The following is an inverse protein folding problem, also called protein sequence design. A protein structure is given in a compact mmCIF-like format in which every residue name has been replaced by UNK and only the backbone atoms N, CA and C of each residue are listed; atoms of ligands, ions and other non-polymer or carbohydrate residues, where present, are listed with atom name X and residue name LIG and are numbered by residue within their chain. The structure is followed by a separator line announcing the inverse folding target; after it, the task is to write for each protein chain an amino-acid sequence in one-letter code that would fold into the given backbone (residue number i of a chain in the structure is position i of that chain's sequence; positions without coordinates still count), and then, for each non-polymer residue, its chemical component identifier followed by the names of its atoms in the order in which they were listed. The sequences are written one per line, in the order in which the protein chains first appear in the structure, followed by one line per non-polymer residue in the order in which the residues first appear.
data_IF_009387685466
#
_entry.id   IF_009387685466
#
_cell.length_a   1.000
_cell.length_b   1.000
_cell.length_c   1.000
_cell.angle_alpha   90.00
_cell.angle_beta   90.00
_cell.angle_gamma   90.00
#
_symmetry.space_group_name_H-M   'P 1'
#
loop_
_entity.id
_entity.type
_entity.pdbx_description
1 polymer ?
#
# COMPACT_ATOMS: atom_id res chain seq x y z
N UNK A 1 -16.54 21.94 -16.41
CA UNK A 1 -17.42 20.57 -16.73
C UNK A 1 -16.72 19.92 -15.43
N UNK A 2 -17.46 19.24 -14.74
CA UNK A 2 -17.97 18.94 -13.08
C UNK A 2 -17.58 17.50 -13.30
N UNK A 3 -16.29 16.61 -13.81
CA UNK A 3 -16.61 15.48 -13.75
C UNK A 3 -17.49 14.46 -12.65
N UNK A 4 -18.56 14.08 -12.23
CA UNK A 4 -19.26 13.27 -11.71
C UNK A 4 -18.63 12.30 -11.19
N UNK A 5 -18.00 12.56 -9.56
CA UNK A 5 -17.44 10.90 -9.17
C UNK A 5 -18.39 10.09 -9.32
N UNK A 6 -18.11 8.49 -9.91
CA UNK A 6 -18.75 7.58 -9.46
C UNK A 6 -18.56 6.34 -8.76
N UNK A 7 -19.23 5.78 -7.94
CA UNK A 7 -19.00 5.06 -6.67
C UNK A 7 -17.68 4.35 -7.34
N UNK A 8 -18.02 3.67 -8.49
CA UNK A 8 -16.30 3.24 -9.29
C UNK A 8 -15.01 3.98 -9.13
N UNK A 9 -15.41 4.56 -9.43
CA UNK A 9 -14.18 5.85 -9.57
C UNK A 9 -13.40 6.40 -8.19
N UNK A 10 -14.50 6.79 -7.44
CA UNK A 10 -14.19 7.02 -5.67
C UNK A 10 -13.94 5.12 -5.06
N UNK A 11 -14.15 4.30 -4.96
CA UNK A 11 -12.95 2.99 -4.78
C UNK A 11 -11.57 2.72 -5.30
N UNK A 12 -11.75 2.76 -6.26
CA UNK A 12 -10.47 2.87 -7.56
C UNK A 12 -9.26 4.07 -6.61
N UNK A 13 -9.77 5.43 -6.55
CA UNK A 13 -8.94 6.47 -6.31
C UNK A 13 -8.86 5.59 -4.46
N UNK A 14 -10.06 5.46 -3.44
CA UNK A 14 -9.29 4.81 -2.62
C UNK A 14 -8.44 3.19 -2.50
N UNK A 15 -8.61 2.53 -3.12
CA UNK A 15 -7.41 1.53 -3.00
C UNK A 15 -6.38 2.11 -3.79
N UNK A 16 -6.17 2.88 -4.37
CA UNK A 16 -5.02 3.92 -5.01
C UNK A 16 -4.24 4.60 -3.95
N UNK A 17 -4.91 5.06 -3.14
CA UNK A 17 -4.27 5.68 -1.81
C UNK A 17 -4.37 7.83 -2.46
N UNK A 18 -5.26 7.40 -3.45
CA UNK A 18 -5.32 8.51 -4.08
C UNK A 18 -6.53 9.73 -4.11
N UNK A 19 -6.35 10.79 -4.76
CA UNK A 19 -7.55 11.73 -4.03
C UNK A 19 -8.25 11.67 -5.80
N UNK A 20 -9.53 11.93 -5.41
CA UNK A 20 -10.52 12.26 -6.70
C UNK A 20 -11.39 13.52 -6.60
N UNK A 21 -11.73 14.41 -8.02
CA UNK A 21 -11.88 15.77 -8.53
C UNK A 21 -11.38 16.75 -7.60
N UNK A 22 -12.29 17.03 -6.54
CA UNK A 22 -11.82 17.57 -5.03
C UNK A 22 -11.83 17.51 -3.89
N UNK A 23 -11.53 16.38 -3.75
CA UNK A 23 -11.30 14.89 -2.41
C UNK A 23 -9.79 14.91 -2.20
N UNK A 24 -9.38 15.07 -1.40
CA UNK A 24 -8.07 14.74 -1.16
C UNK A 24 -7.99 13.43 -0.49
N UNK A 25 -6.64 12.23 -0.82
CA UNK A 25 -7.24 11.23 -0.76
C UNK A 25 -7.56 10.73 0.62
N UNK A 26 -7.58 11.51 1.70
CA UNK A 26 -7.78 11.10 2.84
C UNK A 26 -9.48 11.15 3.04
N UNK A 27 -10.03 12.07 2.25
CA UNK A 27 -11.44 12.44 2.44
C UNK A 27 -12.00 11.77 1.69
N UNK A 28 -11.51 10.78 0.32
CA UNK A 28 -11.72 10.06 -0.31
C UNK A 28 -12.50 9.07 0.38
N UNK A 29 -11.49 8.30 1.08
CA UNK A 29 -10.69 7.57 1.96
C UNK A 29 -12.39 7.37 3.34
N UNK A 30 -11.91 7.70 3.69
CA UNK A 30 -12.93 8.42 4.87
C UNK A 30 -14.44 8.09 4.67
N UNK A 31 -14.88 9.24 2.92
CA UNK A 31 -16.49 9.32 3.02
C UNK A 31 -16.42 7.94 2.10
N UNK A 32 -15.45 7.08 2.06
CA UNK A 32 -15.86 5.79 1.35
C UNK A 32 -15.99 4.52 2.23
N UNK A 33 -15.37 4.51 3.13
CA UNK A 33 -15.64 3.92 4.33
C UNK A 33 -16.95 4.06 5.40
N UNK A 34 -17.55 5.28 5.39
CA UNK A 34 -18.41 5.79 5.62
C UNK A 34 -19.84 5.45 4.97
N UNK A 35 -19.65 4.85 3.49
CA UNK A 35 -20.63 4.08 2.88
C UNK A 35 -21.10 5.37 1.98
N UNK A 36 -20.84 6.86 2.02
CA UNK A 36 -21.37 7.82 1.48
C UNK A 36 -21.88 7.65 0.15
N UNK A 37 -23.03 7.53 -0.17
CA UNK A 37 -22.57 7.80 -1.80
C UNK A 37 -21.97 9.13 -2.77
N UNK A 38 -21.77 8.32 -3.69
CA UNK A 38 -20.75 9.47 -4.93
C UNK A 38 -21.81 10.88 -5.40
N UNK A 39 -23.05 10.68 -5.22
CA UNK A 39 -23.84 11.87 -5.32
C UNK A 39 -23.75 12.42 -4.32
N UNK A 40 -23.76 12.79 -3.21
CA UNK A 40 -23.73 13.16 -1.78
C UNK A 40 -22.39 14.18 -2.30
N UNK A 41 -21.23 13.58 -2.49
CA UNK A 41 -19.61 13.99 -2.84
C UNK A 41 -19.65 14.59 -3.98
N UNK A 42 -20.51 14.46 -4.72
CA UNK A 42 -20.58 15.48 -6.18
C UNK A 42 -19.84 16.94 -6.02
N UNK A 43 -20.30 17.72 -4.98
CA UNK A 43 -20.46 18.95 -4.55
C UNK A 43 -19.33 19.14 -3.93
N UNK A 44 -18.07 19.87 -3.75
CA UNK A 44 -17.45 20.02 -2.78
C UNK A 44 -18.09 20.42 -1.74
N UNK A 45 -16.96 19.86 -0.74
CA UNK A 45 -17.44 19.67 0.94
C UNK A 45 -17.65 21.11 1.55
N UNK A 46 -18.65 21.18 2.48
CA UNK A 46 -18.70 22.33 3.49
C UNK A 46 -17.46 22.73 3.87
N UNK A 47 -17.27 23.50 4.58
CA UNK A 47 -15.96 23.83 6.29
C UNK A 47 -16.29 23.19 7.14
N UNK A 48 -17.45 22.87 7.88
CA UNK A 48 -17.55 22.07 8.35
C UNK A 48 -17.64 20.53 7.96
N UNK A 49 -18.06 19.83 6.81
CA UNK A 49 -17.09 18.59 6.68
C UNK A 49 -16.15 18.28 6.77
N UNK A 50 -15.26 19.02 6.04
CA UNK A 50 -13.65 19.29 5.77
C UNK A 50 -13.37 19.30 7.20
N UNK A 51 -13.77 20.26 8.33
CA UNK A 51 -13.25 20.07 9.52
C UNK A 51 -13.11 18.58 10.00
N UNK A 52 -14.27 18.06 9.94
CA UNK A 52 -14.76 17.14 10.56
C UNK A 52 -13.73 16.22 9.87
N UNK A 53 -13.28 15.74 8.52
CA UNK A 53 -12.60 15.07 7.72
C UNK A 53 -11.44 15.17 8.16
N UNK A 54 -10.72 16.29 8.32
CA UNK A 54 -9.21 16.83 8.37
C UNK A 54 -9.29 16.71 10.19
N UNK A 55 -10.34 16.31 11.11
CA UNK A 55 -10.00 15.85 12.56
C UNK A 55 -9.58 14.15 12.50
N UNK A 56 -10.72 13.07 11.66
CA UNK A 56 -10.13 12.39 11.15
C UNK A 56 -8.77 11.84 10.65
N UNK A 57 -8.93 12.50 10.06
CA UNK A 57 -7.37 12.34 9.46
C UNK A 57 -6.23 12.92 10.14
N UNK A 58 -5.90 13.50 11.09
CA UNK A 58 -5.49 14.02 12.28
C UNK A 58 -5.02 12.53 12.96
N UNK A 59 -6.14 12.07 13.62
CA UNK A 59 -6.25 10.60 14.31
C UNK A 59 -5.72 9.24 13.79
N UNK A 60 -5.89 9.06 12.34
CA UNK A 60 -5.40 8.73 11.66
C UNK A 60 -3.78 8.59 11.50
N UNK A 61 -3.45 9.73 10.73
CA UNK A 61 -2.00 9.43 11.48
C UNK A 61 -1.27 9.37 12.25
N UNK A 62 -2.24 10.18 13.55
CA UNK A 62 -1.22 9.76 14.74
C UNK A 62 -0.91 8.24 15.30
N UNK A 63 -2.38 7.84 14.57
CA UNK A 63 -2.09 6.16 15.09
C UNK A 63 -1.17 5.50 14.35
N UNK A 64 -0.81 6.23 13.02
CA UNK A 64 -0.07 5.17 12.18
C UNK A 64 1.42 6.07 12.01
N UNK A 65 1.75 6.84 12.93
CA UNK A 65 3.01 7.44 13.69
C UNK A 65 3.21 6.50 14.63
N UNK A 66 2.24 6.45 15.52
CA UNK A 66 2.16 5.17 16.67
C UNK A 66 2.80 3.89 16.39
N UNK A 67 2.54 3.37 15.18
CA UNK A 67 3.01 2.12 14.44
C UNK A 67 4.50 2.19 13.59
N UNK A 68 4.67 3.66 13.73
CA UNK A 68 6.03 3.37 13.52
C UNK A 68 7.33 3.95 13.92
N UNK A 69 7.62 3.63 15.04
CA UNK A 69 8.59 4.15 15.90
C UNK A 69 10.02 3.81 15.17
N UNK A 70 10.32 2.40 14.59
CA UNK A 70 11.40 2.79 14.29
C UNK A 70 11.50 2.89 12.06
N UNK A 71 12.59 2.05 11.69
CA UNK A 71 12.31 1.73 10.32
C UNK A 71 11.79 0.83 9.85
N UNK A 72 12.15 -0.48 10.59
CA UNK A 72 11.34 -1.70 10.15
C UNK A 72 9.87 -1.83 10.54
N UNK A 73 9.45 -1.31 12.00
CA UNK A 73 8.09 -1.05 11.88
C UNK A 73 7.28 -0.60 10.81
N UNK A 74 7.58 0.55 10.42
CA UNK A 74 6.88 1.50 9.42
C UNK A 74 7.03 0.57 8.13
N UNK A 75 8.18 -0.32 7.91
CA UNK A 75 7.93 -1.30 6.32
C UNK A 75 6.95 -1.63 7.26
N UNK A 76 6.90 -2.46 8.29
CA UNK A 76 5.54 -3.67 8.51
C UNK A 76 4.15 -2.62 8.41
N UNK A 77 4.12 -1.56 9.21
CA UNK A 77 2.64 -0.88 8.95
C UNK A 77 2.63 -0.76 7.41
N UNK A 78 3.52 -0.35 6.52
CA UNK A 78 3.29 -0.04 5.22
C UNK A 78 2.89 -0.88 4.67
N UNK A 79 2.76 -2.15 4.83
CA UNK A 79 2.20 -3.75 4.31
C UNK A 79 0.41 -4.10 5.27
N UNK A 80 0.79 -2.83 6.64
CA UNK A 80 -0.57 -3.53 7.35
C UNK A 80 -1.42 -3.25 6.82
N UNK A 81 -2.65 -3.99 5.98
CA UNK A 81 -3.73 -3.21 5.37
C UNK A 81 -5.22 -2.80 6.49
N UNK A 82 -4.78 -2.85 7.56
CA UNK A 82 -5.44 -2.40 8.97
C UNK A 82 -5.32 -0.56 8.84
N UNK A 83 -4.17 0.19 8.21
CA UNK A 83 -3.45 1.22 7.86
C UNK A 83 -4.48 1.73 6.68
N UNK A 84 -4.82 2.73 6.53
CA UNK A 84 -5.40 3.58 5.22
C UNK A 84 -4.50 3.64 3.99
N UNK A 85 -4.66 2.98 2.96
CA UNK A 85 -3.85 3.27 1.55
C UNK A 85 -3.28 4.41 1.47
N UNK A 86 -3.25 6.12 1.48
CA UNK A 86 -3.12 6.72 1.29
C UNK A 86 -2.25 6.72 1.96
N UNK A 87 -1.88 6.40 3.63
CA UNK A 87 -0.91 6.47 4.20
C UNK A 87 0.24 5.66 4.21
N UNK A 88 -0.31 4.39 3.77
CA UNK A 88 1.37 3.29 3.26
C UNK A 88 1.12 2.97 2.15
N UNK A 89 0.34 3.15 1.07
CA UNK A 89 0.97 3.44 -0.65
C UNK A 89 2.07 4.06 -0.30
N UNK A 90 2.44 5.48 -0.42
CA UNK A 90 3.47 6.20 -0.45
C UNK A 90 4.98 5.53 -0.09
N UNK A 91 4.47 5.21 0.92
CA UNK A 91 6.02 4.27 1.73
C UNK A 91 6.36 2.66 0.68
N UNK A 92 5.23 2.42 0.26
CA UNK A 92 5.73 1.31 -0.47
C UNK A 92 5.94 1.26 -1.69
N UNK A 93 5.86 2.88 -1.99
CA UNK A 93 6.69 3.53 -3.84
C UNK A 93 7.51 3.47 -3.12
N UNK A 94 8.33 4.53 -2.32
CA UNK A 94 9.30 4.70 -1.84
C UNK A 94 10.44 3.57 -1.24
N UNK A 95 10.22 2.02 -0.70
CA UNK A 95 10.49 1.29 -0.74
C UNK A 95 11.11 0.35 -1.93
N UNK A 96 9.42 0.18 -2.98
CA UNK A 96 10.49 -0.54 -4.39
C UNK A 96 10.94 0.46 -5.21
N UNK A 97 11.08 1.54 -5.37
CA UNK A 97 12.01 2.54 -5.91
C UNK A 97 13.74 2.12 -5.15
N UNK A 98 13.49 2.40 -4.03
CA UNK A 98 14.57 2.11 -3.43
C UNK A 98 15.60 0.61 -3.37
N UNK A 99 14.57 -0.23 -3.72
CA UNK A 99 14.76 -1.86 -4.46
C UNK A 99 15.52 -1.81 -5.95
N UNK A 100 14.56 -1.01 -6.06
CA UNK A 100 15.23 -1.12 -7.92
C UNK A 100 16.63 -0.22 -8.09
N UNK A 101 16.44 0.50 -7.16
CA UNK A 101 18.11 1.77 -6.88
C UNK A 101 19.28 0.67 -6.51
N UNK A 102 19.59 0.16 -5.32
CA UNK A 102 20.29 -0.70 -4.61
C UNK A 102 20.09 -2.08 -4.84
N UNK A 103 19.27 -2.60 -5.85
CA UNK A 103 19.23 -3.98 -6.64
C UNK A 103 18.80 -3.80 -7.80
N UNK A 104 19.88 -3.30 -8.76
CA UNK A 104 18.73 -2.50 -9.92
C UNK A 104 19.03 -3.94 -11.57
N UNK A 105 19.44 -5.04 -10.75
CA UNK A 105 19.83 -6.29 -11.45
C UNK A 105 18.77 -7.63 -11.21
N UNK A 106 18.21 -7.07 -9.58
CA UNK A 106 16.95 -8.19 -9.48
C UNK A 106 15.85 -7.87 -10.23
N UNK A 107 15.65 -9.03 -10.38
CA UNK A 107 14.29 -8.84 -11.16
C UNK A 107 13.50 -9.69 -11.24
N UNK A 108 11.66 -9.14 -11.10
CA UNK A 108 10.80 -10.10 -10.59
C UNK A 108 10.66 -11.34 -11.40
N UNK A 109 10.65 -12.53 -11.15
CA UNK A 109 10.44 -13.42 -11.98
C UNK A 109 9.39 -13.71 -12.43
N UNK A 110 8.09 -13.08 -11.41
CA UNK A 110 6.58 -13.65 -12.25
C UNK A 110 5.96 -11.73 -11.18
N UNK A 111 4.72 -12.07 -11.58
CA UNK A 111 3.76 -11.24 -10.36
C UNK A 111 2.50 -11.75 -9.92
N UNK A 112 2.31 -12.02 -8.68
CA UNK A 112 0.99 -12.65 -7.70
C UNK A 112 -0.32 -12.28 -8.41
N UNK A 113 -1.19 -12.63 -7.69
CA UNK A 113 -2.96 -11.98 -8.08
C UNK A 113 -3.22 -10.67 -7.76
N UNK A 114 -2.29 -9.75 -6.76
CA UNK A 114 -2.50 -8.37 -6.97
C UNK A 114 -1.37 -7.85 -7.72
N UNK A 115 -0.82 -8.43 -8.68
CA UNK A 115 0.34 -7.37 -9.37
C UNK A 115 1.19 -7.38 -8.80
N UNK A 116 1.72 -8.05 -7.31
CA UNK A 116 3.67 -7.97 -6.86
C UNK A 116 4.27 -9.04 -7.34
N UNK A 117 5.17 -8.05 -7.33
CA UNK A 117 6.25 -8.39 -8.15
C UNK A 117 7.06 -10.03 -6.91
N UNK A 118 7.06 -11.03 -7.73
CA UNK A 118 7.71 -12.52 -7.29
C UNK A 118 8.92 -12.61 -7.68
N UNK A 119 9.72 -12.99 -6.70
CA UNK A 119 11.19 -12.74 -7.47
C UNK A 119 11.95 -14.32 -6.47
N UNK A 120 12.64 -14.79 -7.63
CA UNK A 120 13.38 -16.28 -7.26
C UNK A 120 14.24 -16.20 -5.67
N UNK A 121 14.05 -17.03 -4.84
CA UNK A 121 14.62 -16.74 -3.78
C UNK A 121 16.69 -17.15 -3.97
N UNK A 122 16.92 -17.41 -5.15
CA UNK A 122 18.34 -17.68 -5.71
C UNK A 122 18.45 -16.18 -6.25
N UNK A 123 17.41 -15.64 -6.64
CA UNK A 123 17.78 -14.25 -7.41
C UNK A 123 18.34 -12.90 -6.08
N UNK A 124 17.49 -13.15 -4.99
CA UNK A 124 17.31 -12.35 -3.73
C UNK A 124 18.52 -12.60 -2.90
N UNK A 125 18.78 -13.96 -3.08
CA UNK A 125 19.91 -14.10 -2.41
C UNK A 125 21.49 -14.01 -2.77
N UNK A 126 21.19 -14.00 -3.97
CA UNK A 126 22.92 -13.33 -4.62
C UNK A 126 22.76 -11.91 -4.68
N UNK A 127 21.58 -11.05 -4.80
CA UNK A 127 21.73 -9.91 -4.34
C UNK A 127 21.64 -9.05 -3.27
N UNK A 128 21.19 -10.37 -1.89
CA UNK A 128 21.81 -9.96 -1.05
C UNK A 128 23.01 -10.20 -0.10
N UNK A 129 23.93 -10.92 -0.95
CA UNK A 129 25.23 -11.31 -0.37
C UNK A 129 25.00 -12.52 0.36
N UNK A 130 24.01 -13.25 0.28
CA UNK A 130 23.18 -14.50 1.67
C UNK A 130 22.93 -15.76 0.34
N UNK A 131 23.13 -16.80 1.27
CA UNK A 131 22.55 -17.98 0.86
C UNK A 131 21.48 -18.02 0.86
N UNK A 132 21.13 -19.28 0.09
CA UNK A 132 18.97 -19.39 -0.10
C UNK A 132 19.21 -20.07 1.32
N UNK A 133 19.86 -20.69 1.83
CA UNK A 133 19.53 -21.66 3.25
C UNK A 133 19.22 -20.34 4.59
N UNK A 134 20.13 -19.70 4.85
CA UNK A 134 20.04 -18.06 5.56
C UNK A 134 18.45 -17.63 4.82
N UNK A 135 18.48 -17.62 4.29
CA UNK A 135 17.14 -16.68 3.76
C UNK A 135 15.93 -17.74 4.18
N UNK A 136 15.58 -19.05 4.09
CA UNK A 136 15.18 -19.68 4.48
C UNK A 136 14.76 -19.87 5.81
N UNK A 137 15.63 -19.71 6.44
CA UNK A 137 15.78 -19.88 8.36
C UNK A 137 15.18 -18.78 8.62
N UNK A 138 15.40 -17.47 7.97
CA UNK A 138 14.95 -15.99 8.08
C UNK A 138 13.73 -16.13 7.82
N UNK A 139 12.85 -17.01 6.69
CA UNK A 139 11.63 -16.97 6.83
C UNK A 139 10.84 -17.63 7.47
N UNK A 140 11.26 -18.89 8.14
CA UNK A 140 10.95 -19.80 9.12
C UNK A 140 10.65 -19.09 10.46
N UNK A 141 12.23 -18.11 10.92
CA UNK A 141 11.92 -17.53 12.19
C UNK A 141 10.80 -16.37 12.02
N UNK A 142 10.47 -15.84 10.73
CA UNK A 142 9.26 -15.12 11.08
C UNK A 142 7.87 -15.53 10.42
N UNK A 143 8.07 -16.84 9.94
CA UNK A 143 6.52 -17.83 9.61
C UNK A 143 5.81 -17.29 8.54
N UNK A 144 6.99 -17.03 7.42
CA UNK A 144 6.42 -16.77 5.94
C UNK A 144 7.05 -18.00 5.15
N UNK A 145 7.13 -19.53 5.76
CA UNK A 145 7.14 -20.17 4.78
C UNK A 145 5.80 -20.61 3.54
N UNK A 146 4.82 -20.13 3.86
CA UNK A 146 3.62 -20.10 3.07
C UNK A 146 3.78 -19.55 1.83
N UNK A 147 4.72 -18.47 2.12
CA UNK A 147 4.93 -17.51 1.42
C UNK A 147 5.87 -17.62 0.19
N UNK A 148 6.87 -18.72 0.45
CA UNK A 148 8.40 -19.12 -0.38
C UNK A 148 7.75 -20.19 -1.46
N UNK A 149 6.46 -20.61 -1.01
CA UNK A 149 5.62 -22.02 -2.21
C UNK A 149 4.07 -21.47 -2.73
N UNK A 150 4.17 -20.28 -2.76
CA UNK A 150 2.86 -19.61 -3.37
C UNK A 150 2.31 -19.98 -5.03
N UNK A 151 1.42 -20.63 -4.80
CA UNK A 151 1.10 -21.12 -6.47
C UNK A 151 0.87 -20.01 -7.24
N UNK A 152 0.29 -19.42 -6.79
CA UNK A 152 -0.78 -18.19 -8.00
C UNK A 152 0.18 -16.98 -8.53
N UNK A 153 1.56 -17.41 -9.10
CA UNK A 153 2.35 -16.58 -9.85
C UNK A 153 1.97 -16.71 -11.22
N UNK A 154 1.96 -15.71 -12.21
CA UNK A 154 1.84 -15.50 -13.10
C UNK A 154 3.52 -14.96 -13.89
N UNK A 155 4.18 -15.60 -14.24
CA UNK A 155 5.57 -15.67 -14.59
C UNK A 155 5.33 -14.57 -15.94
N UNK A 156 6.75 -13.52 -15.79
CA UNK A 156 7.05 -12.35 -16.68
C UNK A 156 7.70 -12.82 -17.53
N UNK A 157 8.34 -14.39 -17.34
CA UNK A 157 8.93 -14.92 -18.69
C UNK A 157 8.89 -16.50 -18.94
#
# INVERSE_FOLDING_TARGET
MTVAITQQALSQAVEQGEGIAHLLPHQAHTLHLLGVPASAIANPLTPEQEATLAHIHRLNVEEFKRACPTPEAMIEAAYDERHPPYLRLPIQHELAEGMRHCFPDLKPAGVDSQGRGVYRLSDLANALGASEDELHDLAEQHGMQNTLNDSDVTPIH
#
